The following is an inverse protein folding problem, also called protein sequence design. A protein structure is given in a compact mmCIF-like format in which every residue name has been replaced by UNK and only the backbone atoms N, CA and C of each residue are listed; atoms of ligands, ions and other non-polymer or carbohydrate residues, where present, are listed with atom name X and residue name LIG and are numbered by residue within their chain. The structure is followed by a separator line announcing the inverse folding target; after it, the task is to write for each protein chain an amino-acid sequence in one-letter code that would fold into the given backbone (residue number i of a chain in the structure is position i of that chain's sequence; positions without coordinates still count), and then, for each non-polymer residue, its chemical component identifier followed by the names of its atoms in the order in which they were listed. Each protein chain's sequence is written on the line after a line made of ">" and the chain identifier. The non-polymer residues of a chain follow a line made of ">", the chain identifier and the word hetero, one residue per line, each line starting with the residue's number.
data_IF_220879314757
#
_entry.id   IF_220879314757
#
_cell.length_a   1.000
_cell.length_b   1.000
_cell.length_c   1.000
_cell.angle_alpha   90.00
_cell.angle_beta   90.00
_cell.angle_gamma   90.00
#
_symmetry.space_group_name_H-M   'P 1'
#
loop_
_entity.id
_entity.type
_entity.pdbx_description
1 polymer ?
#
# COMPACT_ATOMS: atom_id res chain seq x y z
N UNK A 1 24.94 -5.15 22.49
CA UNK A 1 23.49 -4.69 21.04
C UNK A 1 22.83 -5.51 21.43
N UNK A 2 21.80 -6.24 21.85
CA UNK A 2 20.95 -7.20 22.19
C UNK A 2 19.88 -6.99 21.66
N UNK A 3 19.78 -7.33 19.97
CA UNK A 3 18.25 -7.31 19.02
C UNK A 3 17.05 -7.63 19.64
N UNK A 4 16.27 -6.44 20.53
CA UNK A 4 14.87 -6.63 21.11
C UNK A 4 13.69 -7.03 20.34
N UNK A 5 13.80 -6.82 18.88
CA UNK A 5 12.86 -7.60 17.81
C UNK A 5 13.05 -9.39 17.68
N UNK A 6 13.70 -9.82 17.95
CA UNK A 6 14.36 -11.04 17.69
C UNK A 6 13.13 -11.86 18.83
N UNK A 7 12.58 -11.05 20.13
CA UNK A 7 11.62 -12.12 21.12
C UNK A 7 10.59 -11.65 20.78
N UNK A 8 9.75 -11.30 19.57
CA UNK A 8 8.33 -11.32 19.30
C UNK A 8 8.46 -12.16 18.25
N UNK A 9 9.19 -12.72 18.13
CA UNK A 9 8.95 -13.84 17.02
C UNK A 9 8.79 -15.51 16.66
N UNK A 10 7.45 -15.66 16.78
CA UNK A 10 6.66 -16.74 16.86
C UNK A 10 7.30 -17.44 15.12
N UNK A 11 7.53 -18.76 15.52
CA UNK A 11 7.58 -19.88 14.86
C UNK A 11 7.03 -20.90 14.63
N UNK A 12 6.07 -21.76 13.43
CA UNK A 12 5.90 -22.55 13.53
C UNK A 12 6.78 -24.25 13.43
N UNK A 13 6.57 -24.68 14.57
CA UNK A 13 7.69 -26.12 14.51
C UNK A 13 7.42 -27.27 13.87
N UNK A 14 8.15 -27.73 13.49
CA UNK A 14 7.67 -29.42 12.56
C UNK A 14 7.58 -30.23 13.62
N UNK A 15 6.79 -31.58 13.04
CA UNK A 15 6.64 -32.18 14.10
C UNK A 15 7.67 -33.31 14.63
N UNK A 16 8.67 -33.40 13.61
CA UNK A 16 9.94 -34.24 14.37
C UNK A 16 10.79 -33.33 15.28
N UNK A 17 11.12 -31.50 15.10
CA UNK A 17 10.89 -31.25 16.29
C UNK A 17 10.66 -31.39 17.30
N UNK A 18 9.74 -31.53 17.93
CA UNK A 18 8.90 -31.39 18.83
C UNK A 18 9.54 -32.88 19.64
N UNK A 19 9.76 -33.77 18.70
CA UNK A 19 10.37 -34.66 19.12
C UNK A 19 11.43 -35.05 19.94
N UNK A 20 12.30 -33.87 18.65
CA UNK A 20 13.70 -33.69 19.03
C UNK A 20 13.84 -32.84 20.82
N UNK A 21 12.98 -32.39 20.72
CA UNK A 21 13.06 -31.19 22.31
C UNK A 21 12.31 -31.71 23.33
N UNK A 22 11.31 -33.37 23.36
CA UNK A 22 10.92 -33.48 24.40
C UNK A 22 11.74 -34.48 25.34
N UNK A 23 12.69 -34.67 25.29
CA UNK A 23 13.82 -35.05 26.27
C UNK A 23 14.70 -34.16 26.65
N UNK A 24 15.07 -32.77 26.11
CA UNK A 24 15.54 -31.53 26.74
C UNK A 24 15.45 -31.21 28.36
N UNK A 25 14.14 -31.00 28.57
CA UNK A 25 13.51 -30.48 29.76
C UNK A 25 14.12 -31.04 31.21
N UNK A 26 14.84 -32.35 31.36
CA UNK A 26 15.73 -33.10 32.19
C UNK A 26 16.91 -32.37 32.12
N UNK A 27 17.50 -32.15 31.07
CA UNK A 27 18.65 -31.50 30.82
C UNK A 27 19.37 -30.32 31.20
N UNK A 28 18.28 -29.41 30.61
CA UNK A 28 18.33 -27.75 30.52
C UNK A 28 18.57 -27.01 31.59
N UNK A 29 19.64 -26.54 31.98
CA UNK A 29 19.41 -25.03 33.03
C UNK A 29 17.93 -24.40 33.47
N UNK A 30 17.46 -24.24 34.67
CA UNK A 30 16.47 -24.14 34.94
C UNK A 30 15.74 -22.95 34.45
N UNK A 31 16.25 -21.45 33.85
CA UNK A 31 15.65 -20.73 33.22
C UNK A 31 15.20 -20.99 31.86
N UNK A 32 16.22 -22.02 31.23
CA UNK A 32 15.70 -22.61 29.74
C UNK A 32 14.11 -23.19 29.89
N UNK A 33 14.64 -24.19 30.81
CA UNK A 33 13.08 -25.12 31.56
C UNK A 33 11.81 -24.34 31.38
N UNK A 34 12.37 -23.35 32.19
CA UNK A 34 10.67 -22.58 32.91
C UNK A 34 10.42 -22.17 31.31
N UNK A 35 11.45 -21.75 30.28
CA UNK A 35 10.61 -20.71 29.25
C UNK A 35 10.12 -22.05 28.08
N UNK A 36 10.58 -23.01 27.87
CA UNK A 36 10.39 -24.55 26.89
C UNK A 36 8.96 -25.31 27.69
N UNK A 37 8.88 -25.50 28.94
CA UNK A 37 8.14 -26.65 29.19
C UNK A 37 6.52 -25.37 29.03
N UNK A 38 6.15 -24.68 29.27
CA UNK A 38 4.94 -24.23 28.16
C UNK A 38 4.69 -24.89 27.06
N UNK A 39 5.33 -24.80 26.12
CA UNK A 39 5.12 -25.04 25.05
C UNK A 39 5.32 -26.58 24.56
N UNK A 40 5.83 -27.45 25.43
CA UNK A 40 5.63 -28.91 25.47
C UNK A 40 4.61 -29.60 26.54
N UNK A 41 3.32 -28.88 26.63
CA UNK A 41 2.22 -29.10 27.13
C UNK A 41 0.90 -29.65 25.82
N UNK A 42 0.23 -30.71 26.44
CA UNK A 42 -0.63 -31.12 25.56
C UNK A 42 -2.12 -30.16 26.15
N UNK A 43 -2.22 -29.65 25.08
CA UNK A 43 -2.25 -29.79 23.34
C UNK A 43 -0.97 -28.71 23.31
N UNK A 44 -0.66 -29.72 22.27
CA UNK A 44 1.12 -28.85 21.73
C UNK A 44 0.71 -27.65 20.99
N UNK A 45 1.17 -26.30 21.08
CA UNK A 45 0.93 -25.04 20.50
C UNK A 45 1.45 -25.50 19.53
N UNK A 46 0.93 -24.70 18.33
CA UNK A 46 1.45 -25.17 16.66
C UNK A 46 2.55 -23.97 16.53
N UNK A 47 3.04 -22.70 18.01
CA UNK A 47 3.75 -21.94 17.30
C UNK A 47 5.08 -21.69 18.80
N UNK A 48 5.93 -21.82 18.52
CA UNK A 48 6.97 -20.96 19.51
C UNK A 48 7.81 -20.14 19.39
N UNK A 49 7.98 -19.22 20.02
CA UNK A 49 8.75 -18.14 20.22
C UNK A 49 10.51 -18.21 19.24
N UNK A 50 11.09 -17.46 18.67
CA UNK A 50 12.18 -18.00 18.69
C UNK A 50 13.43 -17.92 19.43
N UNK A 51 13.28 -16.94 20.61
CA UNK A 51 14.36 -16.49 21.48
C UNK A 51 14.67 -18.20 21.85
N UNK A 52 13.45 -18.66 23.03
CA UNK A 52 13.77 -20.28 23.61
C UNK A 52 14.63 -20.82 22.57
N UNK A 53 14.10 -21.10 21.23
CA UNK A 53 15.05 -22.03 20.59
C UNK A 53 16.43 -21.53 20.46
N UNK A 54 16.77 -20.35 20.28
CA UNK A 54 17.79 -19.59 19.93
C UNK A 54 18.97 -20.23 20.93
N UNK A 55 17.96 -19.60 22.44
CA UNK A 55 18.84 -19.96 23.72
C UNK A 55 19.20 -21.45 23.66
N UNK A 56 18.31 -22.33 23.47
CA UNK A 56 18.75 -24.03 23.20
C UNK A 56 19.90 -24.23 22.41
N UNK A 57 20.21 -23.22 21.04
CA UNK A 57 20.94 -23.75 19.85
C UNK A 57 21.66 -23.12 20.79
N UNK A 58 22.31 -21.64 21.26
CA UNK A 58 23.33 -21.39 22.25
C UNK A 58 23.83 -22.20 23.30
N UNK A 59 23.29 -22.88 23.89
CA UNK A 59 23.65 -23.94 25.25
C UNK A 59 23.92 -24.97 24.49
N UNK A 60 23.25 -25.59 23.67
CA UNK A 60 23.92 -26.84 23.11
C UNK A 60 25.55 -26.57 22.53
N UNK A 61 25.97 -25.71 22.07
CA UNK A 61 27.43 -25.17 21.83
C UNK A 61 28.38 -24.84 22.67
N UNK A 62 27.52 -24.89 24.02
CA UNK A 62 28.47 -24.45 25.51
C UNK A 62 29.08 -25.37 25.52
N UNK A 63 29.94 -26.13 26.18
CA UNK A 63 31.08 -27.47 26.70
C UNK A 63 30.38 -28.00 27.56
N UNK A 64 29.55 -27.37 28.35
CA UNK A 64 28.80 -27.68 29.36
C UNK A 64 27.45 -28.30 29.02
N UNK A 65 26.89 -27.66 27.62
CA UNK A 65 25.70 -28.02 27.20
C UNK A 65 26.44 -29.20 26.23
N UNK A 66 26.99 -29.13 25.68
CA UNK A 66 27.48 -30.48 24.63
C UNK A 66 27.51 -31.93 26.09
N UNK A 67 28.21 -31.16 26.75
CA UNK A 67 28.87 -32.26 27.73
C UNK A 67 27.31 -33.25 28.42
N UNK A 68 26.44 -32.19 28.80
CA UNK A 68 25.04 -32.91 29.19
C UNK A 68 24.35 -34.02 28.09
N UNK A 69 24.20 -33.26 26.81
CA UNK A 69 23.46 -33.89 25.70
C UNK A 69 24.21 -35.09 25.40
N UNK A 70 25.38 -35.77 25.82
CA UNK A 70 26.05 -37.02 25.38
C UNK A 70 25.79 -37.72 26.87
N UNK A 71 26.04 -36.93 27.82
CA UNK A 71 25.62 -37.82 28.88
C UNK A 71 24.55 -38.51 29.33
N UNK A 72 23.63 -38.06 28.08
CA UNK A 72 22.13 -38.41 28.05
C UNK A 72 21.92 -40.06 28.09
N UNK A 73 20.69 -40.91 28.27
CA UNK A 73 20.73 -42.03 27.82
C UNK A 73 19.17 -42.04 27.08
N UNK A 74 19.04 -42.46 26.01
CA UNK A 74 20.18 -42.84 24.75
C UNK A 74 21.44 -40.95 24.33
N UNK A 75 22.41 -42.19 24.24
CA UNK A 75 23.45 -40.40 23.83
C UNK A 75 22.31 -39.25 23.04
N UNK A 76 22.60 -38.15 22.61
CA UNK A 76 21.72 -37.11 22.38
C UNK A 76 22.98 -36.74 21.63
N UNK A 77 22.23 -36.12 20.19
CA UNK A 77 23.86 -35.37 18.82
C UNK A 77 23.55 -34.15 19.52
N UNK A 78 24.77 -33.36 20.07
CA UNK A 78 24.69 -32.16 20.58
C UNK A 78 24.04 -31.27 18.56
N UNK A 79 24.96 -31.73 17.43
CA UNK A 79 24.99 -30.98 16.19
C UNK A 79 23.18 -30.76 16.14
N UNK A 80 22.38 -31.45 16.17
CA UNK A 80 21.17 -31.71 16.12
C UNK A 80 20.62 -30.41 16.23
N UNK A 81 20.88 -30.21 17.96
CA UNK A 81 20.70 -28.70 18.52
C UNK A 81 21.22 -27.56 18.08
N UNK A 82 22.29 -27.50 17.77
CA UNK A 82 23.32 -26.50 17.72
C UNK A 82 22.67 -25.59 15.74
N UNK A 83 21.47 -26.32 15.59
CA UNK A 83 20.92 -25.44 14.38
C UNK A 83 19.57 -25.44 14.78
N UNK A 84 19.08 -25.57 16.22
CA UNK A 84 17.37 -25.83 16.02
C UNK A 84 16.24 -24.69 15.20
N UNK A 85 17.06 -23.41 15.97
CA UNK A 85 16.81 -22.47 15.77
C UNK A 85 16.51 -22.11 13.88
N UNK A 86 17.30 -22.34 13.26
CA UNK A 86 17.28 -22.51 11.53
C UNK A 86 16.82 -23.63 11.19
N UNK A 87 16.33 -24.47 11.85
CA UNK A 87 15.69 -25.78 11.01
C UNK A 87 14.41 -25.97 11.87
N UNK A 88 13.67 -24.66 12.67
CA UNK A 88 12.28 -24.80 13.24
C UNK A 88 11.12 -24.00 12.39
N UNK A 89 11.51 -23.66 11.00
CA UNK A 89 10.68 -23.38 10.01
C UNK A 89 11.46 -21.76 9.54
N UNK A 90 10.78 -21.52 7.85
CA UNK A 90 10.88 -21.13 7.24
C UNK A 90 9.81 -20.20 7.47
N UNK A 91 8.91 -20.35 8.14
CA UNK A 91 7.41 -19.67 8.23
C UNK A 91 7.67 -18.98 9.70
N UNK A 92 8.15 -17.54 9.62
CA UNK A 92 8.04 -16.54 10.98
C UNK A 92 6.61 -15.38 10.95
N UNK A 93 6.11 -16.11 11.58
CA UNK A 93 5.07 -15.16 12.18
C UNK A 93 3.73 -15.62 11.52
N UNK A 94 2.92 -16.46 11.73
CA UNK A 94 1.99 -17.34 10.37
C UNK A 94 0.57 -16.40 11.22
N UNK A 95 0.44 -16.10 12.36
CA UNK A 95 -0.66 -15.26 12.85
C UNK A 95 -0.51 -13.79 12.21
N UNK A 96 0.47 -13.27 11.31
CA UNK A 96 0.44 -11.71 11.36
C UNK A 96 -0.33 -11.72 10.29
N UNK A 97 -1.50 -11.59 10.17
CA UNK A 97 -2.24 -10.67 9.21
C UNK A 97 -1.78 -9.90 8.54
N UNK A 98 -0.73 -9.90 7.14
CA UNK A 98 -0.52 -8.76 6.20
C UNK A 98 -1.26 -7.93 6.58
N UNK A 99 -1.39 -6.39 6.69
CA UNK A 99 -1.98 -5.26 6.07
C UNK A 99 -2.68 -5.48 4.70
N UNK A 100 -4.26 -5.45 4.34
CA UNK A 100 -4.07 -4.95 2.80
C UNK A 100 -3.38 -3.48 1.95
N UNK A 101 -2.34 -4.46 1.11
CA UNK A 101 -1.50 -3.76 0.09
C UNK A 101 -2.72 -2.81 -0.06
N UNK A 102 -2.17 -1.39 -0.49
CA UNK A 102 -2.83 -0.29 -1.20
C UNK A 102 -1.68 0.24 -1.81
N UNK A 103 -1.62 -0.19 -3.21
CA UNK A 103 -1.18 0.10 -4.08
C UNK A 103 -0.69 1.77 -4.62
N UNK A 104 0.80 2.43 -4.91
CA UNK A 104 0.92 3.66 -4.88
C UNK A 104 0.04 3.82 -6.01
N UNK A 105 -1.01 5.29 -6.17
CA UNK A 105 -1.27 5.73 -7.07
C UNK A 105 -0.64 5.88 -8.40
N UNK A 106 -0.85 5.78 -9.65
CA UNK A 106 -0.48 5.97 -10.98
C UNK A 106 -0.03 7.80 -10.73
N UNK A 107 1.16 8.27 -11.77
CA UNK A 107 1.46 9.51 -11.69
C UNK A 107 0.19 10.77 -12.42
N UNK A 108 -0.34 9.41 -13.35
CA UNK A 108 -1.42 10.24 -13.84
C UNK A 108 -2.82 10.38 -13.46
N UNK A 109 -2.93 9.72 -12.24
CA UNK A 109 -4.06 9.90 -11.51
C UNK A 109 -4.03 10.98 -10.65
N UNK A 110 -2.67 11.42 -10.16
CA UNK A 110 -2.12 12.64 -9.24
C UNK A 110 -2.39 13.83 -9.79
N UNK A 111 -1.84 14.12 -11.21
CA UNK A 111 -2.16 14.98 -11.81
C UNK A 111 -3.67 15.37 -12.27
N UNK A 112 -4.24 14.14 -12.63
CA UNK A 112 -5.66 14.49 -13.10
C UNK A 112 -6.79 15.48 -11.74
N UNK A 113 -6.16 14.67 -10.68
CA UNK A 113 -6.98 15.36 -9.39
C UNK A 113 -6.45 16.54 -9.07
N UNK A 114 -5.28 16.62 -9.13
CA UNK A 114 -4.48 17.88 -9.04
C UNK A 114 -4.82 18.87 -9.82
N UNK A 115 -5.05 18.52 -11.42
CA UNK A 115 -6.03 19.61 -12.28
C UNK A 115 -7.25 19.95 -11.73
N UNK A 116 -8.16 18.96 -11.36
CA UNK A 116 -9.32 19.22 -11.17
C UNK A 116 -9.69 19.95 -9.77
N UNK A 117 -8.35 19.95 -8.85
CA UNK A 117 -8.10 20.72 -7.33
C UNK A 117 -8.28 22.24 -7.74
N UNK A 118 -7.57 22.59 -8.62
CA UNK A 118 -6.81 23.89 -8.95
C UNK A 118 -8.57 24.80 -9.72
N UNK A 119 -9.53 23.92 -10.62
CA UNK A 119 -10.12 24.03 -11.50
C UNK A 119 -11.23 24.78 -10.21
N UNK A 120 -11.18 23.87 -9.33
CA UNK A 120 -12.34 24.00 -8.27
C UNK A 120 -11.89 25.08 -7.17
N UNK A 121 -11.01 25.12 -7.06
CA UNK A 121 -10.14 26.72 -5.99
C UNK A 121 -10.31 27.89 -6.97
N UNK A 122 -9.89 27.64 -8.30
CA UNK A 122 -10.42 29.27 -9.22
C UNK A 122 -11.82 29.09 -8.86
N UNK A 123 -12.93 28.15 -9.30
CA UNK A 123 -14.21 28.78 -9.53
C UNK A 123 -14.81 28.86 -8.26
N UNK A 124 -14.26 28.60 -7.17
CA UNK A 124 -14.42 29.56 -5.53
C UNK A 124 -14.11 31.12 -5.64
N UNK A 125 -12.64 30.56 -5.74
CA UNK A 125 -12.52 32.52 -5.89
C UNK A 125 -13.18 33.22 -6.36
N UNK A 126 -13.20 33.28 -7.82
CA UNK A 126 -13.94 33.98 -8.58
C UNK A 126 -15.78 34.21 -8.73
N UNK A 127 -16.29 33.23 -7.48
CA UNK A 127 -17.53 33.30 -7.10
C UNK A 127 -17.77 34.15 -5.53
N UNK A 128 -16.40 34.26 -5.17
CA UNK A 128 -16.47 35.00 -3.83
C UNK A 128 -16.07 36.61 -3.95
N UNK A 129 -14.72 36.45 -5.38
CA UNK A 129 -14.58 38.08 -6.23
C UNK A 129 -16.02 38.56 -7.00
N UNK A 130 -17.13 37.42 -7.36
CA UNK A 130 -18.13 38.46 -7.71
C UNK A 130 -18.86 38.68 -7.05
N UNK A 131 -19.12 38.40 -5.30
CA UNK A 131 -20.15 38.39 -4.83
C UNK A 131 -19.81 39.75 -3.63
N UNK A 132 -18.56 39.71 -3.29
CA UNK A 132 -17.85 41.10 -2.81
C UNK A 132 -17.63 41.87 -3.98
N UNK A 133 -17.60 42.62 -5.06
CA UNK A 133 -17.51 43.03 -6.52
C UNK A 133 -18.90 43.74 -6.41
N UNK A 134 -19.46 42.89 -6.56
CA UNK A 134 -21.15 43.03 -6.75
C UNK A 134 -21.84 43.92 -5.49
N UNK A 135 -21.32 43.78 -4.00
CA UNK A 135 -21.69 44.48 -2.92
C UNK A 135 -21.02 45.64 -2.54
N UNK A 136 -19.81 45.64 -3.00
CA UNK A 136 -19.24 46.79 -2.53
C UNK A 136 -19.40 47.76 -3.67
N UNK A 137 -19.51 47.06 -5.22
CA UNK A 137 -20.07 48.20 -6.20
C UNK A 137 -21.84 48.81 -5.76
N UNK A 138 -22.56 48.36 -5.59
CA UNK A 138 -23.74 48.44 -5.05
C UNK A 138 -23.77 49.38 -3.73
N UNK A 139 -22.91 48.90 -2.74
CA UNK A 139 -22.40 50.33 -1.99
C UNK A 139 -22.38 51.50 -2.28
N UNK A 140 -21.30 51.33 -3.39
CA UNK A 140 -20.61 52.42 -3.95
C UNK A 140 -22.23 53.53 -4.95
N UNK A 141 -22.49 52.71 -6.01
CA UNK A 141 -23.52 53.42 -6.50
C UNK A 141 -24.84 54.13 -5.65
N UNK A 142 -25.05 53.16 -4.45
CA UNK A 142 -26.25 53.77 -3.47
C UNK A 142 -25.47 54.83 -2.43
N UNK A 143 -24.32 55.07 -2.47
CA UNK A 143 -23.57 56.21 -1.72
C UNK A 143 -24.40 57.49 -3.02
N UNK A 144 -24.07 57.26 -3.97
CA UNK A 144 -24.33 58.48 -4.71
C UNK A 144 -26.36 58.93 -5.26
N UNK A 145 -27.19 58.08 -4.26
CA UNK A 145 -28.41 58.05 -4.04
C UNK A 145 -28.97 58.89 -2.94
N UNK A 146 -28.01 59.58 -1.90
CA UNK A 146 -28.21 59.92 -0.85
C UNK A 146 -29.18 59.25 -0.10
N UNK A 147 -29.28 58.23 -0.17
CA UNK A 147 -29.66 56.83 1.10
C UNK A 147 -29.30 56.39 2.05
N UNK A 148 -30.05 56.89 3.57
CA UNK A 148 -29.42 56.65 4.88
C UNK A 148 -28.15 55.26 4.58
N UNK A 149 -27.45 55.20 5.28
CA UNK A 149 -26.47 54.22 5.41
C UNK A 149 -27.11 52.71 5.79
N UNK A 150 -28.13 52.08 6.45
CA UNK A 150 -28.85 51.28 7.14
C UNK A 150 -29.56 50.81 5.48
N UNK A 151 -30.12 51.55 4.47
CA UNK A 151 -30.49 51.02 3.28
C UNK A 151 -29.31 50.68 2.40
N UNK A 152 -28.46 51.54 2.70
CA UNK A 152 -27.02 50.63 1.95
C UNK A 152 -26.34 49.66 2.03
N UNK A 153 -26.32 49.17 3.22
CA UNK A 153 -26.13 48.14 3.50
C UNK A 153 -27.23 46.91 3.07
N UNK A 154 -28.45 47.23 3.29
CA UNK A 154 -29.45 46.32 3.15
C UNK A 154 -29.68 46.03 1.39
N UNK A 155 -29.56 46.84 0.78
CA UNK A 155 -29.14 46.65 -0.72
C UNK A 155 -28.08 45.88 -1.14
N UNK A 156 -26.93 46.67 -0.97
CA UNK A 156 -25.86 45.34 -0.53
C UNK A 156 -25.86 44.21 -0.64
N UNK A 157 -26.11 44.02 0.55
CA UNK A 157 -26.69 42.23 1.25
C UNK A 157 -27.81 41.86 0.65
N UNK A 158 -28.51 42.62 -0.40
CA UNK A 158 -29.44 41.31 -1.17
C UNK A 158 -29.09 41.59 -2.30
N UNK A 159 -28.27 42.55 -3.29
CA UNK A 159 -27.50 42.24 -4.15
C UNK A 159 -26.40 40.93 -4.24
N UNK A 160 -25.64 40.94 -2.92
CA UNK A 160 -24.63 40.11 -2.70
C UNK A 160 -25.75 38.40 -2.64
N UNK A 161 -26.70 38.50 -2.37
CA UNK A 161 -27.38 37.02 -1.53
C UNK A 161 -27.88 36.98 -3.40
N UNK A 162 -28.29 37.49 -4.27
CA UNK A 162 -28.56 36.97 -5.63
C UNK A 162 -27.66 36.85 -6.33
N UNK A 163 -26.39 37.24 -6.43
CA UNK A 163 -25.33 37.04 -6.84
C UNK A 163 -24.97 35.69 -6.54
N UNK A 164 -24.88 35.41 -5.17
CA UNK A 164 -24.29 34.24 -4.54
C UNK A 164 -25.34 32.93 -5.16
N UNK A 165 -26.65 33.39 -5.57
CA UNK A 165 -27.65 32.40 -5.88
C UNK A 165 -27.39 31.73 -7.09
N UNK A 166 -27.10 32.98 -7.99
CA UNK A 166 -26.84 32.88 -9.23
C UNK A 166 -25.52 32.16 -9.44
N UNK A 167 -24.24 32.48 -9.23
CA UNK A 167 -22.85 31.70 -8.67
C UNK A 167 -23.55 30.19 -8.32
N UNK A 168 -24.45 29.85 -7.42
CA UNK A 168 -24.57 28.01 -6.61
C UNK A 168 -25.08 27.78 -7.67
N UNK A 169 -26.49 28.31 -8.60
CA UNK A 169 -26.88 27.51 -10.07
C UNK A 169 -25.82 27.24 -10.80
N UNK A 170 -24.82 28.31 -11.25
CA UNK A 170 -23.90 27.61 -11.91
C UNK A 170 -22.84 26.60 -11.50
N UNK A 171 -22.71 26.68 -10.75
CA UNK A 171 -21.80 25.61 -9.85
C UNK A 171 -22.70 24.11 -9.83
N UNK A 172 -24.29 24.27 -9.38
CA UNK A 172 -24.39 22.91 -9.91
C UNK A 172 -24.35 22.02 -11.34
N UNK A 173 -25.17 23.24 -11.85
CA UNK A 173 -24.95 22.98 -13.54
C UNK A 173 -23.14 22.26 -13.95
N UNK A 174 -22.55 23.21 -13.43
CA UNK A 174 -20.72 22.53 -13.29
C UNK A 174 -20.92 21.32 -13.24
N UNK A 175 -21.33 20.96 -12.06
CA UNK A 175 -20.99 19.76 -10.90
C UNK A 175 -21.78 18.53 -11.80
N UNK A 176 -23.20 18.69 -12.08
CA UNK A 176 -23.87 18.20 -12.93
C UNK A 176 -23.13 17.34 -14.36
N UNK A 177 -22.49 18.25 -14.68
CA UNK A 177 -21.67 17.46 -16.20
C UNK A 177 -20.62 16.94 -15.78
N UNK A 178 -20.16 17.17 -14.60
CA UNK A 178 -18.54 16.52 -13.87
C UNK A 178 -18.87 15.24 -13.13
N UNK A 179 -19.92 14.92 -13.15
CA UNK A 179 -20.65 13.19 -12.46
C UNK A 179 -20.75 12.51 -13.80
N UNK A 180 -19.48 11.60 -14.10
CA UNK A 180 -19.20 10.42 -14.94
C UNK A 180 -20.33 9.20 -14.12
N UNK A 181 -21.49 8.99 -15.67
CA UNK A 181 -22.58 7.96 -15.35
C UNK A 181 -21.33 6.68 -15.29
N UNK A 182 -21.40 6.28 -13.50
CA UNK A 182 -20.22 5.38 -13.43
C UNK A 182 -20.21 4.09 -14.14
N UNK A 183 -21.04 4.09 -15.22
CA UNK A 183 -21.50 2.72 -15.63
C UNK A 183 -20.80 2.64 -17.42
N UNK A 184 -20.16 3.69 -18.11
CA UNK A 184 -19.57 4.18 -19.55
C UNK A 184 -18.30 3.30 -19.54
N UNK A 185 -17.75 4.00 -18.45
CA UNK A 185 -15.75 4.06 -18.71
C UNK A 185 -15.47 3.19 -18.55
N UNK A 186 -15.98 1.94 -17.48
CA UNK A 186 -14.93 0.79 -17.26
C UNK A 186 -14.91 -0.30 -18.30
N UNK A 187 -16.38 -0.16 -19.28
CA UNK A 187 -16.27 -1.21 -20.55
C UNK A 187 -14.79 -0.32 -21.67
N UNK A 188 -14.77 0.26 -21.47
CA UNK A 188 -13.46 0.98 -22.66
C UNK A 188 -12.37 0.78 -22.36
N UNK A 189 -11.61 0.65 -21.26
CA UNK A 189 -10.52 0.86 -20.77
C UNK A 189 -10.13 -1.15 -20.75
N UNK A 190 -11.04 -1.80 -20.59
CA UNK A 190 -10.63 -3.30 -21.04
C UNK A 190 -10.49 -3.66 -22.60
N UNK A 191 -10.81 -2.90 -23.63
CA UNK A 191 -10.30 -3.02 -24.53
C UNK A 191 -9.60 -2.35 -25.26
N UNK A 192 -9.23 -1.32 -25.03
CA UNK A 192 -7.75 -0.87 -24.71
C UNK A 192 -6.77 -1.64 -24.29
N UNK A 193 -6.42 -2.16 -23.61
CA UNK A 193 -5.66 -3.01 -22.29
C UNK A 193 -5.45 -4.05 -23.29
N UNK A 194 -6.07 -4.55 -24.14
CA UNK A 194 -6.45 -5.92 -24.66
C UNK A 194 -5.87 -5.79 -26.10
N UNK A 195 -5.53 -4.59 -26.73
CA UNK A 195 -4.82 -4.50 -28.17
C UNK A 195 -3.17 -4.30 -28.04
N UNK A 196 -2.78 -4.37 -26.60
CA UNK A 196 -1.32 -4.00 -26.50
C UNK A 196 -0.05 -5.38 -26.29
N UNK A 197 -1.15 -6.63 -26.37
CA UNK A 197 -0.43 -7.79 -26.04
C UNK A 197 -0.50 -8.48 -27.18
N UNK A 198 -0.05 -8.50 -28.62
CA UNK A 198 0.67 -9.09 -29.76
C UNK A 198 1.27 -8.94 -30.19
N UNK A 199 2.18 -9.88 -30.56
CA UNK A 199 3.72 -9.63 -31.26
C UNK A 199 5.41 -9.18 -30.31
N UNK A 200 5.60 -10.43 -29.49
CA UNK A 200 7.32 -10.80 -29.89
C UNK A 200 6.93 -12.49 -29.47
N UNK A 201 6.68 -12.88 -30.24
CA UNK A 201 7.29 -14.86 -30.53
C UNK A 201 7.77 -14.82 -31.55
N UNK A 202 9.23 -14.85 -31.51
CA UNK A 202 10.19 -15.61 -32.32
C UNK A 202 11.05 -16.20 -31.83
N UNK A 203 11.11 -17.90 -31.27
CA UNK A 203 11.65 -18.69 -32.21
C UNK A 203 13.68 -18.21 -31.84
N UNK A 204 14.21 -19.05 -31.22
CA UNK A 204 15.46 -19.56 -30.82
C UNK A 204 15.50 -20.60 -31.72
N UNK A 205 16.16 -20.76 -32.83
CA UNK A 205 16.95 -22.19 -33.29
C UNK A 205 17.91 -22.18 -34.92
N UNK A 206 18.90 -22.38 -35.09
CA UNK A 206 19.82 -21.50 -36.21
C UNK A 206 19.92 -22.80 -37.40
N UNK A 207 19.58 -22.56 -38.13
CA UNK A 207 19.75 -23.07 -39.79
C UNK A 207 20.57 -22.09 -40.33
N UNK A 208 21.28 -21.90 -41.73
CA UNK A 208 21.80 -21.14 -43.04
C UNK A 208 21.33 -21.02 -43.82
N UNK A 209 21.32 -20.11 -44.80
CA UNK A 209 21.05 -19.74 -45.98
C UNK A 209 19.61 -19.74 -46.31
N UNK A 210 18.64 -18.40 -47.23
CA UNK A 210 18.88 -18.23 -48.34
C UNK A 210 18.01 -16.46 -47.98
N UNK A 211 18.95 -16.02 -48.85
CA UNK A 211 18.80 -14.50 -49.32
C UNK A 211 17.66 -13.80 -50.07
N UNK A 212 17.72 -12.64 -50.63
CA UNK A 212 16.43 -11.61 -50.09
C UNK A 212 14.81 -11.46 -51.11
N UNK A 213 14.09 -11.25 -51.16
CA UNK A 213 13.24 -10.33 -51.63
C UNK A 213 12.14 -9.96 -50.73
N UNK A 214 11.85 -8.80 -50.56
CA UNK A 214 11.64 -7.51 -51.38
C UNK A 214 10.96 -6.80 -50.83
N UNK A 215 11.17 -4.75 -51.59
CA UNK A 215 10.65 -3.85 -51.60
C UNK A 215 9.17 -3.91 -51.14
N UNK A 216 8.63 -2.81 -50.16
CA UNK A 216 7.94 -1.64 -50.90
C UNK A 216 7.42 -0.51 -49.90
N UNK A 217 8.13 0.90 -50.15
CA UNK A 217 7.96 2.31 -49.22
C UNK A 217 5.92 2.12 -49.17
N UNK A 218 5.44 3.43 -48.64
CA UNK A 218 5.17 4.71 -48.65
C UNK A 218 4.45 5.06 -47.60
N UNK A 219 5.22 6.00 -47.18
CA UNK A 219 4.94 7.42 -47.26
C UNK A 219 3.24 7.71 -46.80
N UNK A 220 2.79 8.30 -46.15
CA UNK A 220 2.46 9.98 -45.59
C UNK A 220 2.55 11.00 -44.40
N UNK A 221 3.58 11.55 -44.01
CA UNK A 221 3.19 12.81 -43.11
C UNK A 221 1.77 13.36 -43.18
N UNK A 222 1.70 13.56 -42.09
CA UNK A 222 0.36 14.84 -42.21
C UNK A 222 0.93 15.33 -40.92
N UNK A 223 2.00 16.42 -40.63
CA UNK A 223 2.12 17.23 -39.66
C UNK A 223 0.93 18.41 -40.38
N UNK A 224 -0.17 19.09 -39.51
CA UNK A 224 -0.38 20.94 -39.36
C UNK A 224 -1.63 20.67 -38.19
N UNK A 225 -2.13 22.01 -37.86
CA UNK A 225 -2.03 22.56 -37.61
C UNK A 225 -2.33 23.65 -36.54
N UNK A 226 -1.48 24.45 -35.80
CA UNK A 226 -2.37 25.64 -34.77
C UNK A 226 -3.58 26.31 -35.55
N UNK A 227 -4.14 26.55 -35.00
CA UNK A 227 -4.46 28.15 -34.62
C UNK A 227 -5.20 28.45 -33.23
#
# INVERSE_FOLDING_TARGET
>A
MSNSNASELNISLEPHLWDALAPLPSLLPPALKSGLTPYLSNPKPATIPYNVLQEISQWSRTTAGSASLQSHRPPLQPQSYTMIALLAGTTTSPERKFGKYVPKKEPDEVEARNASERKTVTALVNALLSIVGAGVATWWAADKTGWRNEWRVLFALFVAIVVAIAEAGLYLIWQSRRSPMKSASQTRRSIAAARHKKEDDISTLPGPDIKPTGKKTNETANLRQRR
#
